data_IF_147980986012
#
_entry.id   IF_147980986012
#
_cell.length_a   1.000
_cell.length_b   1.000
_cell.length_c   1.000
_cell.angle_alpha   90.00
_cell.angle_beta   90.00
_cell.angle_gamma   90.00
#
_symmetry.space_group_name_H-M   'P 1'
#
loop_
_entity.id
_entity.type
_entity.pdbx_description
1 polymer ?
#
# COMPACT_ATOMS: atom_id res chain seq x y z
N UNK A 1 -15.07 -2.35 -6.96
CA UNK A 1 -14.99 -0.96 -6.55
C UNK A 1 -13.83 -0.21 -7.02
N UNK A 2 -13.14 -0.65 -6.18
CA UNK A 2 -11.21 0.19 -6.93
C UNK A 2 -10.67 -0.76 -8.21
N UNK A 3 -11.02 -1.89 -8.74
CA UNK A 3 -10.91 -2.22 -10.15
C UNK A 3 -11.52 -1.58 -11.30
N UNK A 4 -12.86 -1.35 -10.57
CA UNK A 4 -14.19 -1.13 -11.79
C UNK A 4 -13.74 0.57 -12.19
N UNK A 5 -13.30 1.33 -11.25
CA UNK A 5 -13.04 2.60 -11.35
C UNK A 5 -11.83 2.86 -11.93
N UNK A 6 -10.77 1.77 -11.53
CA UNK A 6 -9.82 1.73 -12.63
C UNK A 6 -9.91 2.02 -14.16
N UNK A 7 -10.53 0.43 -14.24
CA UNK A 7 -11.04 -0.05 -15.80
C UNK A 7 -11.60 1.52 -16.39
N UNK A 8 -12.50 1.98 -15.68
CA UNK A 8 -13.30 3.53 -16.34
C UNK A 8 -12.33 4.08 -16.83
N UNK A 9 -11.49 4.85 -15.69
CA UNK A 9 -10.32 5.87 -15.77
C UNK A 9 -9.26 5.39 -17.25
N UNK A 10 -9.06 4.59 -17.22
CA UNK A 10 -8.17 4.20 -18.23
C UNK A 10 -8.60 3.94 -19.78
N UNK A 11 -9.62 3.51 -19.48
CA UNK A 11 -10.37 3.34 -20.80
C UNK A 11 -10.60 4.95 -21.31
N UNK A 12 -11.14 5.60 -20.80
CA UNK A 12 -12.22 7.52 -21.09
C UNK A 12 -10.82 7.78 -21.47
N UNK A 13 -9.78 7.98 -20.74
CA UNK A 13 -8.63 8.78 -21.04
C UNK A 13 -7.75 8.58 -22.42
N UNK A 14 -7.94 7.19 -22.46
CA UNK A 14 -7.44 6.12 -23.90
C UNK A 14 -8.04 7.07 -24.99
N UNK A 15 -9.04 7.14 -24.82
CA UNK A 15 -10.43 7.73 -26.32
C UNK A 15 -10.53 9.02 -26.02
N UNK A 16 -10.04 9.87 -25.06
CA UNK A 16 -10.23 10.99 -25.28
C UNK A 16 -8.70 11.92 -25.73
N UNK A 17 -7.55 10.96 -25.46
CA UNK A 17 -5.76 11.18 -26.08
C UNK A 17 -6.30 11.46 -27.85
N UNK A 18 -7.14 9.67 -28.62
CA UNK A 18 -6.98 10.08 -29.84
C UNK A 18 -8.11 10.99 -30.56
N UNK A 19 -9.22 11.01 -29.24
CA UNK A 19 -10.04 12.15 -30.09
C UNK A 19 -9.20 13.91 -30.52
N UNK A 20 -8.34 13.78 -29.03
CA UNK A 20 -7.51 15.11 -29.13
C UNK A 20 -6.57 15.15 -30.56
N UNK A 21 -5.66 13.78 -30.76
CA UNK A 21 -5.03 13.70 -31.60
C UNK A 21 -5.86 13.78 -33.15
N UNK A 22 -6.77 13.00 -33.09
CA UNK A 22 -7.45 13.45 -34.88
C UNK A 22 -7.79 15.25 -34.79
N UNK A 23 -8.52 15.57 -33.96
CA UNK A 23 -8.63 17.06 -33.98
C UNK A 23 -7.19 17.91 -34.33
N UNK A 24 -5.62 17.72 -34.27
CA UNK A 24 -4.68 18.03 -34.37
C UNK A 24 -4.12 17.71 -35.85
N UNK A 25 -4.71 16.48 -35.98
CA UNK A 25 -4.65 15.99 -37.67
C UNK A 25 -5.32 16.09 -38.65
N UNK A 26 -6.32 17.19 -38.18
CA UNK A 26 -7.42 17.90 -39.20
C UNK A 26 -7.12 18.77 -39.75
N UNK A 27 -6.29 20.08 -38.92
CA UNK A 27 -5.40 20.90 -39.16
C UNK A 27 -4.47 21.14 -40.12
N UNK A 28 -3.79 19.81 -40.58
CA UNK A 28 -2.31 19.77 -41.11
C UNK A 28 -2.86 18.74 -42.15
N UNK A 29 -2.98 19.26 -42.95
CA UNK A 29 -2.39 18.46 -44.58
C UNK A 29 -3.53 17.65 -45.13
N UNK A 30 -3.74 18.22 -46.24
CA UNK A 30 -4.92 17.65 -47.50
C UNK A 30 -4.13 16.22 -47.70
N UNK A 31 -5.24 15.34 -47.80
CA UNK A 31 -4.95 14.00 -48.85
C UNK A 31 -4.07 12.86 -48.82
N UNK A 32 -3.97 12.36 -47.86
CA UNK A 32 -3.80 10.81 -48.05
C UNK A 32 -5.03 9.86 -47.36
N UNK A 33 -5.43 8.88 -47.39
CA UNK A 33 -6.39 7.80 -47.04
C UNK A 33 -6.22 7.42 -45.67
N UNK A 34 -7.13 7.86 -44.90
CA UNK A 34 -7.67 7.20 -43.93
C UNK A 34 -8.15 5.89 -43.85
N UNK A 35 -7.33 5.23 -43.40
CA UNK A 35 -7.58 4.07 -42.23
C UNK A 35 -8.28 4.19 -41.29
N UNK A 36 -9.70 4.27 -41.14
CA UNK A 36 -10.57 4.59 -40.13
C UNK A 36 -9.79 3.70 -39.09
N UNK A 37 -9.17 4.22 -37.82
CA UNK A 37 -9.44 4.11 -36.46
C UNK A 37 -10.36 3.51 -35.58
N UNK A 38 -11.66 3.52 -36.41
CA UNK A 38 -12.89 3.14 -35.70
C UNK A 38 -12.86 1.77 -35.70
N UNK A 39 -12.22 1.00 -35.99
CA UNK A 39 -12.50 -0.52 -35.62
C UNK A 39 -11.53 -1.11 -34.46
N UNK A 40 -10.35 -0.21 -33.66
CA UNK A 40 -10.04 -0.93 -32.35
C UNK A 40 -11.11 -1.13 -31.52
N UNK A 41 -12.17 -2.30 -31.72
CA UNK A 41 -12.98 -2.61 -30.76
C UNK A 41 -11.88 -2.50 -29.18
N UNK A 42 -11.85 -1.55 -28.52
CA UNK A 42 -10.93 -1.80 -27.34
C UNK A 42 -12.16 -2.64 -26.29
N UNK A 43 -11.28 -4.18 -26.84
CA UNK A 43 -11.25 -5.55 -26.19
C UNK A 43 -11.80 -4.79 -24.63
N UNK A 44 -13.15 -5.07 -24.02
CA UNK A 44 -13.26 -4.88 -22.76
C UNK A 44 -11.96 -5.30 -21.65
N UNK A 45 -11.34 -6.42 -21.99
CA UNK A 45 -10.45 -7.53 -21.44
C UNK A 45 -9.27 -6.77 -21.81
N UNK A 46 -8.86 -5.42 -22.27
CA UNK A 46 -7.32 -5.07 -22.42
C UNK A 46 -7.05 -4.46 -20.39
N UNK A 47 -5.75 -4.99 -20.27
CA UNK A 47 -5.26 -5.22 -19.37
C UNK A 47 -4.85 -3.96 -19.14
N UNK A 48 -4.90 -3.19 -17.51
CA UNK A 48 -4.78 -1.75 -17.39
C UNK A 48 -3.46 -1.50 -17.85
N UNK A 49 -2.63 -0.66 -18.72
CA UNK A 49 -1.20 -0.26 -19.02
C UNK A 49 -0.19 -0.72 -17.99
N UNK A 50 -0.46 -0.47 -16.76
CA UNK A 50 0.25 -1.02 -15.80
C UNK A 50 -0.15 -1.86 -14.76
N UNK A 51 0.26 -2.26 -13.55
CA UNK A 51 -0.23 -2.90 -12.62
C UNK A 51 -0.03 -2.18 -11.43
N UNK A 52 -0.78 -2.16 -9.95
CA UNK A 52 -0.70 -2.03 -9.01
C UNK A 52 -0.49 -2.53 -7.76
N UNK A 53 0.63 -2.40 -7.30
CA UNK A 53 0.74 -2.99 -6.09
C UNK A 53 0.69 -2.30 -4.60
N UNK A 54 -0.40 -2.60 -3.59
CA UNK A 54 -0.79 -2.07 -2.29
C UNK A 54 0.42 -2.67 -1.57
N UNK A 55 0.39 -1.34 -0.63
CA UNK A 55 1.47 -1.36 0.81
C UNK A 55 0.44 -1.28 1.58
N UNK A 56 1.30 -1.41 2.80
CA UNK A 56 0.84 -0.50 4.25
C UNK A 56 -0.20 -1.53 4.51
N UNK A 57 -1.46 -0.73 5.16
CA UNK A 57 -2.76 -1.41 5.52
C UNK A 57 -3.42 -2.20 4.26
N UNK A 58 -3.72 -1.16 3.27
CA UNK A 58 -3.90 -1.54 2.09
C UNK A 58 -4.05 -3.07 1.48
N UNK A 59 -2.59 -2.72 1.61
CA UNK A 59 -1.94 -4.49 0.98
C UNK A 59 -1.75 -5.42 2.23
N UNK A 60 -1.82 -5.21 3.17
CA UNK A 60 -2.02 -5.74 4.31
C UNK A 60 -3.97 -6.84 4.57
N UNK A 61 -4.31 -6.15 3.70
CA UNK A 61 -5.78 -5.71 3.79
C UNK A 61 -6.55 -5.75 5.19
N UNK A 62 -5.54 -4.68 5.90
CA UNK A 62 -5.95 -3.84 7.35
C UNK A 62 -6.38 -2.51 6.81
N UNK A 63 -6.99 -2.31 5.83
CA UNK A 63 -7.32 -0.72 6.50
C UNK A 63 -8.43 -0.42 6.75
N UNK A 64 -8.30 0.61 7.48
CA UNK A 64 -9.04 1.73 8.15
C UNK A 64 -9.86 2.30 7.36
N UNK A 65 -11.10 3.19 7.98
CA UNK A 65 -12.35 3.77 7.88
C UNK A 65 -11.35 5.35 7.36
N UNK A 66 -10.17 5.81 7.93
CA UNK A 66 -9.83 6.66 7.33
C UNK A 66 -7.99 6.92 7.36
N UNK A 67 -7.86 5.84 6.38
CA UNK A 67 -6.34 5.37 6.09
C UNK A 67 -6.03 5.84 4.90
N UNK A 68 -4.31 6.47 4.88
CA UNK A 68 -3.85 6.39 3.38
C UNK A 68 -4.08 5.16 2.65
N UNK A 69 -3.72 5.31 1.23
CA UNK A 69 -3.82 4.25 0.81
C UNK A 69 -2.12 4.76 -0.13
N UNK A 70 -1.33 3.43 0.13
CA UNK A 70 0.04 3.69 0.00
C UNK A 70 0.22 2.69 -1.95
N UNK A 71 0.50 3.17 -2.70
CA UNK A 71 0.63 2.51 -3.86
C UNK A 71 1.62 2.85 -4.99
N UNK A 72 2.36 1.70 -5.12
CA UNK A 72 3.01 1.33 -6.27
C UNK A 72 2.78 1.21 -7.47
N UNK A 73 2.95 2.18 -8.95
CA UNK A 73 2.52 1.79 -10.26
C UNK A 73 3.56 1.27 -11.07
N UNK A 74 3.51 -0.24 -11.48
CA UNK A 74 4.37 -0.66 -12.76
C UNK A 74 3.91 -1.18 -13.74
N UNK A 75 4.82 -0.90 -14.88
CA UNK A 75 4.59 -1.47 -15.89
C UNK A 75 5.62 -2.78 -16.21
N UNK A 76 5.26 -3.44 -17.36
CA UNK A 76 6.01 -4.37 -18.28
C UNK A 76 6.33 -3.71 -19.31
N UNK A 77 7.64 -4.17 -20.21
CA UNK A 77 8.55 -3.43 -21.28
C UNK A 77 7.52 -3.25 -22.40
N UNK A 78 6.03 -4.47 -22.78
CA UNK A 78 5.10 -3.98 -23.40
C UNK A 78 4.91 -2.59 -23.70
N UNK A 79 5.20 -2.39 -25.37
CA UNK A 79 4.57 -1.24 -25.97
C UNK A 79 3.09 -1.88 -26.53
N UNK A 80 2.09 -0.36 -26.06
CA UNK A 80 0.78 -0.39 -26.40
C UNK A 80 1.17 0.48 -27.64
N UNK A 81 1.67 1.33 -28.19
CA UNK A 81 1.87 2.08 -30.11
C UNK A 81 2.52 2.05 -30.56
N UNK A 82 3.83 1.03 -29.66
CA UNK A 82 5.05 0.77 -30.79
C UNK A 82 6.24 2.00 -29.97
N UNK A 83 6.13 3.05 -29.55
CA UNK A 83 6.62 4.56 -28.94
C UNK A 83 7.03 4.44 -27.94
N UNK A 84 7.92 3.33 -26.96
CA UNK A 84 8.23 4.13 -26.03
C UNK A 84 8.28 4.88 -24.89
N UNK A 85 8.53 6.17 -25.47
CA UNK A 85 8.24 7.52 -24.78
C UNK A 85 6.99 7.80 -24.49
N UNK A 86 5.98 7.45 -25.66
CA UNK A 86 4.97 8.29 -25.61
C UNK A 86 3.86 6.95 -24.75
N UNK A 87 4.14 5.81 -24.84
CA UNK A 87 3.44 4.68 -23.91
C UNK A 87 3.87 5.24 -22.20
N UNK A 88 4.58 5.43 -22.17
CA UNK A 88 5.60 6.27 -20.87
C UNK A 88 4.26 7.15 -20.28
N UNK A 89 4.98 8.07 -21.34
CA UNK A 89 3.86 9.79 -20.90
C UNK A 89 2.39 9.21 -20.57
N UNK A 90 1.78 8.05 -21.22
CA UNK A 90 0.27 7.75 -21.66
C UNK A 90 0.27 7.08 -19.51
N UNK A 91 1.43 6.51 -19.74
CA UNK A 91 0.76 5.31 -17.97
C UNK A 91 1.06 6.37 -16.78
N UNK A 92 1.76 7.43 -17.26
CA UNK A 92 2.05 8.69 -16.16
C UNK A 92 0.95 9.21 -16.27
N UNK A 93 0.06 9.47 -17.20
CA UNK A 93 -1.33 10.78 -17.02
C UNK A 93 -2.20 9.92 -16.74
N UNK A 94 -2.22 8.12 -17.17
CA UNK A 94 -3.56 7.50 -16.21
C UNK A 94 -3.37 7.29 -14.82
N UNK A 95 -1.67 7.01 -14.53
CA UNK A 95 -1.95 6.53 -12.74
C UNK A 95 -2.15 8.33 -11.87
N UNK A 96 -1.93 9.21 -12.67
CA UNK A 96 -2.52 10.69 -12.56
C UNK A 96 -3.94 10.41 -12.55
N UNK A 97 -4.49 10.71 -13.26
CA UNK A 97 -5.95 10.34 -13.06
C UNK A 97 -6.50 9.27 -12.19
N UNK A 98 -6.02 8.33 -12.05
CA UNK A 98 -6.28 7.79 -10.86
C UNK A 98 -6.02 8.26 -9.46
N UNK A 99 -5.08 9.17 -9.20
CA UNK A 99 -4.72 9.63 -7.69
C UNK A 99 -5.45 10.54 -7.94
N UNK A 100 -6.13 11.35 -8.62
CA UNK A 100 -6.73 12.70 -8.86
C UNK A 100 -8.36 11.82 -8.25
N UNK A 101 -8.97 11.05 -9.10
CA UNK A 101 -10.03 10.64 -9.22
C UNK A 101 -10.34 9.71 -7.76
N UNK A 102 -9.51 9.48 -6.95
CA UNK A 102 -9.70 8.86 -5.77
C UNK A 102 -9.57 9.76 -4.96
N UNK A 103 -8.22 10.94 -5.26
CA UNK A 103 -8.23 12.07 -4.07
C UNK A 103 -9.44 13.35 -4.14
N UNK A 104 -10.09 13.29 -5.05
CA UNK A 104 -10.87 14.38 -5.27
C UNK A 104 -11.81 14.47 -4.21
N UNK A 105 -12.16 15.53 -3.66
CA UNK A 105 -13.03 16.60 -3.09
C UNK A 105 -14.46 16.69 -3.25
N UNK A 106 -15.72 15.73 -3.05
CA UNK A 106 -17.05 15.99 -3.80
C UNK A 106 -17.98 16.12 -2.67
N UNK A 107 -18.99 16.69 -3.27
CA UNK A 107 -20.08 16.47 -2.14
C UNK A 107 -20.65 15.71 -1.31
N UNK A 108 -19.96 14.30 -2.03
CA UNK A 108 -20.34 13.05 -1.10
C UNK A 108 -19.02 12.38 -0.51
N UNK A 109 -17.85 13.92 -0.18
CA UNK A 109 -16.70 13.24 0.58
C UNK A 109 -15.65 13.23 -0.53
N UNK A 110 -14.75 12.10 -0.09
CA UNK A 110 -12.99 11.64 -1.25
C UNK A 110 -13.40 10.13 -0.71
N UNK A 111 -12.49 9.17 -2.06
CA UNK A 111 -13.05 7.60 -1.50
C UNK A 111 -11.34 7.44 -0.89
N UNK A 112 -10.04 7.93 -1.04
CA UNK A 112 -9.33 7.92 -0.50
C UNK A 112 -7.75 9.02 -0.62
N UNK A 113 -6.91 8.88 0.47
CA UNK A 113 -5.97 9.96 0.87
C UNK A 113 -4.89 9.12 -0.45
N UNK A 114 -4.34 9.53 -0.64
CA UNK A 114 -3.27 8.53 -1.93
C UNK A 114 -1.65 8.65 -1.26
N UNK A 115 -1.26 7.70 -0.69
CA UNK A 115 0.08 8.08 -0.50
C UNK A 115 1.36 7.32 -1.54
N UNK A 116 2.04 8.16 -2.11
CA UNK A 116 3.18 7.51 -3.11
C UNK A 116 4.37 7.46 -2.81
N UNK A 117 4.62 7.43 -1.72
CA UNK A 117 6.04 8.05 -1.43
C UNK A 117 7.03 6.87 -0.72
N UNK A 118 6.08 5.92 -0.63
CA UNK A 118 6.81 4.27 -0.76
C UNK A 118 7.15 3.80 -1.75
N UNK A 119 6.88 4.37 -2.97
CA UNK A 119 7.59 4.05 -4.30
C UNK A 119 9.38 4.13 -4.43
N UNK A 120 10.01 3.29 -5.37
CA UNK A 120 11.30 3.05 -5.46
C UNK A 120 11.75 4.25 -5.91
N UNK A 121 12.65 4.86 -4.92
CA UNK A 121 13.25 6.06 -4.81
C UNK A 121 12.46 7.65 -5.10
N UNK A 122 11.28 6.99 -4.08
CA UNK A 122 10.29 8.22 -3.63
C UNK A 122 9.75 9.13 -4.13
N UNK A 123 9.40 10.22 -3.55
CA UNK A 123 9.08 11.34 -4.58
C UNK A 123 10.04 11.73 -5.72
N UNK A 124 11.30 11.16 -5.67
CA UNK A 124 12.02 12.03 -6.83
C UNK A 124 12.47 11.12 -7.97
N UNK A 125 11.75 9.80 -7.94
CA UNK A 125 11.57 8.78 -8.99
C UNK A 125 10.06 9.57 -9.87
N UNK A 126 10.16 9.11 -10.67
CA UNK A 126 9.15 8.62 -11.48
C UNK A 126 7.86 8.01 -11.20
N UNK A 127 6.63 8.50 -11.19
CA UNK A 127 5.52 8.04 -10.54
C UNK A 127 5.04 6.36 -11.42
N UNK A 128 5.75 5.87 -12.40
CA UNK A 128 5.18 4.55 -13.03
C UNK A 128 6.52 4.26 -13.72
N UNK A 129 7.17 3.00 -12.96
CA UNK A 129 8.48 2.56 -13.37
C UNK A 129 8.12 1.27 -13.89
N UNK A 130 9.42 0.72 -14.77
CA UNK A 130 8.59 -0.64 -15.77
C UNK A 130 8.97 -1.60 -14.74
N UNK A 131 8.97 -2.87 -14.88
CA UNK A 131 9.61 -3.94 -13.77
C UNK A 131 11.19 -3.96 -13.56
N UNK A 132 11.77 -3.76 -15.12
CA UNK A 132 13.10 -3.75 -14.95
C UNK A 132 13.97 -2.54 -13.95
N UNK A 133 13.30 -1.59 -14.22
CA UNK A 133 13.64 -0.44 -13.37
C UNK A 133 13.65 -0.53 -12.25
N UNK A 134 12.39 -1.11 -11.73
CA UNK A 134 11.81 -1.09 -10.16
C UNK A 134 12.88 -3.26 -9.69
N UNK A 135 13.11 -3.65 -10.71
CA UNK A 135 14.06 -4.32 -10.19
C UNK A 135 15.56 -4.28 -9.97
N UNK A 136 16.17 -3.41 -11.11
CA UNK A 136 17.40 -2.76 -10.52
C UNK A 136 17.50 -2.32 -9.32
N UNK A 137 16.16 -1.01 -9.28
CA UNK A 137 16.53 -0.21 -7.71
C UNK A 137 16.27 -1.36 -6.84
N UNK A 138 15.47 -2.26 -6.46
CA UNK A 138 15.82 -3.01 -5.44
C UNK A 138 16.45 -4.47 -5.39
N UNK A 139 17.59 -4.25 -6.50
CA UNK A 139 18.51 -4.90 -6.29
C UNK A 139 19.94 -4.32 -5.54
N UNK A 140 19.64 -3.32 -6.22
CA UNK A 140 20.80 -1.82 -5.45
C UNK A 140 20.39 -1.32 -4.22
N UNK A 141 19.32 -1.20 -3.86
CA UNK A 141 18.86 -0.99 -2.14
C UNK A 141 19.36 -1.87 -1.26
N UNK A 142 19.69 -1.23 -0.21
CA UNK A 142 20.14 -1.92 1.25
C UNK A 142 19.03 -1.65 2.10
N UNK A 143 18.03 -0.52 1.98
CA UNK A 143 17.29 0.04 3.01
C UNK A 143 16.57 -0.67 3.64
N UNK A 144 16.21 -1.02 4.96
CA UNK A 144 15.53 -2.30 5.57
C UNK A 144 14.36 -1.85 5.60
N UNK A 145 14.00 -0.43 5.83
CA UNK A 145 12.50 -0.14 5.51
C UNK A 145 11.69 -0.23 4.71
N UNK A 146 12.28 -0.46 3.10
CA UNK A 146 12.15 -0.69 2.22
C UNK A 146 11.59 -2.14 2.19
N UNK A 147 12.18 -2.65 2.69
CA UNK A 147 12.01 -4.37 3.02
C UNK A 147 10.42 -4.49 3.78
N UNK A 148 10.58 -3.95 5.18
CA UNK A 148 10.22 -4.20 5.95
C UNK A 148 8.62 -3.47 4.98
N UNK A 149 8.35 -2.20 4.14
CA UNK A 149 6.95 -2.31 3.31
C UNK A 149 6.11 -3.04 2.32
N UNK A 150 7.48 -3.43 1.84
CA UNK A 150 7.35 -4.51 0.95
C UNK A 150 6.28 -5.79 1.55
N UNK A 151 6.91 -6.18 2.29
CA UNK A 151 6.24 -7.01 3.69
C UNK A 151 4.65 -6.98 3.32
N UNK A 152 4.19 -6.00 2.90
CA UNK A 152 2.41 -5.85 2.83
C UNK A 152 2.31 -6.04 1.45
N UNK A 153 3.34 -6.17 0.14
CA UNK A 153 3.44 -5.90 -0.63
C UNK A 153 2.51 -6.68 -1.03
N UNK A 154 1.03 -6.21 -2.40
CA UNK A 154 -0.40 -7.10 -2.21
C UNK A 154 -0.72 -6.40 -3.93
N UNK A 155 -0.67 -7.30 -4.80
CA UNK A 155 -1.37 -7.21 -6.32
C UNK A 155 -2.42 -6.46 -6.12
N UNK A 156 -3.05 -5.32 -6.48
CA UNK A 156 -4.49 -4.92 -6.83
C UNK A 156 -5.37 -4.60 -7.62
N UNK A 157 -4.34 -4.52 -9.03
CA UNK A 157 -4.99 -4.27 -10.22
C UNK A 157 -3.34 -4.32 -10.66
N UNK A 158 -3.99 -4.80 -12.48
CA UNK A 158 -3.17 -4.93 -13.54
C UNK A 158 -3.56 -6.39 -14.19
N UNK A 159 -2.43 -6.61 -14.81
CA UNK A 159 -2.52 -8.12 -15.36
C UNK A 159 -2.25 -9.23 -14.52
N UNK A 160 -2.67 -10.14 -14.56
CA UNK A 160 -2.49 -11.37 -13.36
C UNK A 160 -1.03 -11.84 -13.69
N UNK A 161 -0.74 -11.73 -15.29
CA UNK A 161 0.44 -12.26 -15.19
C UNK A 161 1.91 -10.91 -15.01
N UNK A 162 1.74 -9.79 -15.27
CA UNK A 162 3.03 -8.97 -14.31
C UNK A 162 2.35 -8.49 -12.80
N UNK A 163 1.93 -9.05 -12.27
CA UNK A 163 0.84 -9.24 -10.51
C UNK A 163 1.73 -10.05 -10.54
N UNK A 164 2.31 -11.31 -10.94
CA UNK A 164 3.03 -12.85 -10.63
C UNK A 164 4.46 -12.45 -10.70
N UNK A 165 5.14 -11.59 -11.62
CA UNK A 165 6.59 -11.16 -11.70
C UNK A 165 6.93 -10.06 -11.24
N UNK A 166 6.21 -9.25 -10.59
CA UNK A 166 6.17 -8.17 -9.59
C UNK A 166 6.65 -8.88 -8.01
N UNK A 167 5.94 -10.13 -8.24
CA UNK A 167 5.94 -10.89 -6.98
C UNK A 167 6.80 -11.42 -6.62
N UNK A 168 7.43 -12.10 -7.90
CA UNK A 168 8.54 -12.96 -7.92
C UNK A 168 9.59 -12.22 -7.96
N UNK A 169 9.85 -10.69 -8.49
CA UNK A 169 10.73 -10.00 -7.83
C UNK A 169 10.98 -9.45 -6.87
N UNK A 170 9.91 -9.14 -5.94
CA UNK A 170 9.62 -8.14 -4.55
C UNK A 170 9.67 -9.56 -3.40
N UNK A 171 9.75 -10.51 -3.62
CA UNK A 171 9.44 -11.58 -2.40
C UNK A 171 11.18 -12.10 -2.03
N UNK A 172 12.33 -11.99 -2.97
CA UNK A 172 13.55 -12.51 -2.45
C UNK A 172 14.31 -11.22 -2.30
N UNK A 173 13.90 -10.04 -2.47
CA UNK A 173 14.05 -9.02 -1.91
C UNK A 173 14.08 -8.67 -0.51
N UNK A 174 12.96 -8.95 -0.26
CA UNK A 174 12.36 -9.26 1.56
C UNK A 174 12.82 -10.02 1.72
N UNK A 175 12.84 -11.18 1.66
CA UNK A 175 13.11 -12.38 2.05
C UNK A 175 14.05 -13.74 1.68
N UNK A 176 15.11 -13.03 2.84
CA UNK A 176 16.52 -13.14 2.31
C UNK A 176 17.03 -14.95 3.18
N UNK A 177 17.66 -15.12 2.12
CA UNK A 177 17.66 -16.85 2.76
C UNK A 177 19.03 -17.02 4.12
N UNK A 178 19.77 -16.18 4.04
CA UNK A 178 20.53 -15.79 5.22
C UNK A 178 20.07 -15.47 6.27
N UNK A 179 20.05 -15.74 7.35
CA UNK A 179 20.30 -14.66 8.40
C UNK A 179 21.77 -14.29 8.45
N UNK A 180 21.81 -12.48 7.92
CA UNK A 180 23.21 -11.76 8.07
C UNK A 180 22.86 -10.99 9.44
N UNK A 181 24.15 -11.13 9.93
CA UNK A 181 24.45 -9.85 11.12
C UNK A 181 23.70 -9.03 10.71
N UNK A 182 23.77 -8.06 9.56
CA UNK A 182 23.09 -7.13 9.24
C UNK A 182 21.88 -7.18 9.58
N UNK A 183 20.84 -8.13 8.66
CA UNK A 183 20.07 -7.95 9.20
C UNK A 183 19.53 -7.24 11.08
N UNK A 184 20.11 -8.07 11.62
CA UNK A 184 19.55 -8.07 13.36
C UNK A 184 20.25 -6.86 13.71
N UNK A 185 21.22 -5.95 13.02
CA UNK A 185 21.54 -4.84 13.56
C UNK A 185 20.62 -3.44 12.67
N UNK A 186 20.17 -4.14 11.48
CA UNK A 186 18.99 -3.09 11.01
C UNK A 186 17.75 -3.09 11.63
N UNK A 187 17.34 -4.15 11.91
CA UNK A 187 16.54 -4.40 12.68
C UNK A 187 16.47 -3.65 14.19
N UNK A 188 17.52 -3.95 14.45
CA UNK A 188 17.51 -2.89 15.78
C UNK A 188 17.97 -1.22 15.79
N UNK A 189 18.51 -0.86 14.65
CA UNK A 189 18.27 0.47 13.99
C UNK A 189 16.91 0.88 14.10
N UNK A 190 16.10 0.12 13.16
CA UNK A 190 14.76 0.90 13.23
C UNK A 190 13.59 0.63 14.26
N UNK A 191 14.46 -0.42 15.33
CA UNK A 191 13.59 -0.59 16.64
C UNK A 191 14.33 0.79 17.57
N UNK A 192 15.81 1.38 17.72
CA UNK A 192 16.07 2.75 17.99
C UNK A 192 15.06 4.03 17.80
N UNK A 193 14.77 3.63 16.54
CA UNK A 193 14.67 4.91 15.61
C UNK A 193 12.94 4.98 15.97
N UNK A 194 12.05 3.68 16.15
CA UNK A 194 11.05 3.41 16.67
C UNK A 194 10.62 4.31 18.00
N UNK A 195 11.60 3.49 18.76
CA UNK A 195 11.70 4.00 20.60
C UNK A 195 11.73 5.98 21.05
N UNK A 196 13.22 6.31 19.99
CA UNK A 196 13.14 7.50 19.26
C UNK A 196 11.94 8.64 19.60
N UNK A 197 11.13 8.14 18.74
CA UNK A 197 9.79 8.44 17.81
C UNK A 197 8.75 8.59 18.92
N UNK A 198 8.92 7.77 20.15
CA UNK A 198 7.86 6.97 21.30
C UNK A 198 8.46 7.97 22.00
N UNK A 199 9.91 8.76 22.69
CA UNK A 199 9.88 9.40 23.45
C UNK A 199 9.44 11.28 23.23
N UNK A 200 8.89 11.19 21.87
CA UNK A 200 8.37 12.38 21.22
C UNK A 200 6.90 12.59 21.20
N UNK A 201 5.86 11.32 21.44
CA UNK A 201 4.85 11.24 21.28
C UNK A 201 4.12 11.08 23.05
N UNK A 202 3.17 11.59 23.10
CA UNK A 202 2.08 11.89 23.73
C UNK A 202 1.52 9.87 24.21
N UNK A 203 1.74 9.88 25.48
CA UNK A 203 1.31 8.38 26.26
C UNK A 203 0.33 7.97 25.37
N UNK A 204 -0.42 8.94 25.26
CA UNK A 204 -2.14 8.68 24.64
C UNK A 204 -2.47 8.08 23.29
N UNK A 205 -1.05 8.04 22.54
CA UNK A 205 -1.02 7.93 20.83
C UNK A 205 -0.96 6.29 20.96
N UNK A 206 -2.58 5.60 20.31
CA UNK A 206 -2.17 4.03 20.36
C UNK A 206 -1.59 3.45 19.39
N UNK A 207 -1.40 4.51 18.45
CA UNK A 207 -0.92 4.03 17.20
C UNK A 207 1.25 4.22 17.32
N UNK A 208 1.48 5.16 17.79
CA UNK A 208 3.26 5.20 18.01
C UNK A 208 3.35 5.38 19.37
N UNK A 209 2.50 5.26 20.52
CA UNK A 209 2.77 5.23 21.83
C UNK A 209 3.44 3.74 22.11
N UNK A 210 4.18 3.80 23.38
CA UNK A 210 4.80 2.57 24.24
C UNK A 210 3.64 1.33 24.14
N UNK A 211 3.67 0.15 23.52
CA UNK A 211 2.66 -1.06 23.11
C UNK A 211 1.25 -0.61 22.18
N UNK A 212 2.07 0.43 21.70
CA UNK A 212 0.99 0.69 20.24
C UNK A 212 0.98 -0.41 18.82
N UNK A 213 -0.18 0.39 17.87
CA UNK A 213 -0.29 -0.80 17.00
C UNK A 213 0.88 -0.87 16.12
N UNK A 214 1.80 0.26 15.63
CA UNK A 214 2.94 -0.04 15.31
C UNK A 214 4.44 -0.72 15.95
N UNK A 215 4.18 -0.94 17.04
CA UNK A 215 5.50 -1.91 17.86
C UNK A 215 4.87 -3.52 17.38
N UNK A 216 3.50 -4.04 17.37
CA UNK A 216 3.15 -5.11 17.46
C UNK A 216 3.19 -5.43 16.24
N UNK A 217 2.78 -4.66 15.17
CA UNK A 217 3.32 -4.63 13.89
C UNK A 217 4.53 -4.85 13.37
N UNK A 218 5.38 -4.32 13.61
CA UNK A 218 6.81 -4.11 13.83
C UNK A 218 7.75 -5.56 14.30
N UNK A 219 7.33 -5.84 15.37
CA UNK A 219 7.65 -7.37 16.04
C UNK A 219 7.25 -8.57 15.15
N UNK A 220 6.20 -7.99 14.49
CA UNK A 220 5.78 -9.52 13.65
C UNK A 220 6.60 -9.41 12.40
N UNK A 221 6.92 -8.16 11.67
CA UNK A 221 7.50 -8.24 10.57
C UNK A 221 8.87 -8.12 10.46
N UNK A 222 9.55 -8.56 12.22
CA UNK A 222 10.80 -8.68 12.33
C UNK A 222 11.33 -9.97 12.30
N UNK A 223 10.42 -10.91 12.87
CA UNK A 223 10.24 -12.99 12.59
C UNK A 223 9.97 -12.43 11.33
N UNK A 224 9.16 -12.02 10.64
CA UNK A 224 9.01 -12.49 8.97
C UNK A 224 10.79 -12.35 7.83
N UNK A 225 11.38 -10.98 8.75
CA UNK A 225 12.08 -10.56 7.64
C UNK A 225 13.88 -11.80 8.23
N UNK A 226 13.21 -12.36 9.25
CA UNK A 226 14.38 -13.39 10.11
C UNK A 226 14.27 -14.13 9.36
N UNK A 227 12.80 -15.05 9.50
CA UNK A 227 12.71 -16.34 9.07
C UNK A 227 11.63 -16.62 7.95
N UNK A 228 11.47 -15.72 6.94
CA UNK A 228 10.67 -15.46 6.26
C UNK A 228 11.11 -16.40 4.69
N UNK A 229 12.80 -16.00 4.74
CA UNK A 229 13.45 -16.98 3.82
C UNK A 229 13.70 -18.25 3.54
N UNK A 230 13.19 -18.45 5.30
CA UNK A 230 13.84 -20.24 5.25
C UNK A 230 12.13 -20.62 5.17
N UNK A 231 11.43 -20.05 5.86
CA UNK A 231 9.79 -20.64 6.10
C UNK A 231 9.04 -19.52 5.59
N UNK A 232 8.52 -20.20 4.06
CA UNK A 232 8.12 -19.47 3.67
C UNK A 232 6.40 -19.33 3.79
N UNK A 233 5.99 -20.27 5.39
CA UNK A 233 4.50 -19.85 5.84
C UNK A 233 4.47 -18.37 6.19
N UNK A 234 5.20 -17.58 6.63
CA UNK A 234 5.48 -16.48 6.83
C UNK A 234 5.32 -15.34 6.22
N UNK A 235 5.54 -15.77 4.65
CA UNK A 235 5.56 -14.93 4.11
C UNK A 235 3.90 -13.73 3.52
N UNK A 236 3.30 -13.26 4.74
CA UNK A 236 1.82 -13.28 4.80
C UNK A 236 1.48 -11.68 4.35
N UNK A 237 0.95 -11.07 4.34
CA UNK A 237 0.47 -9.57 4.71
C UNK A 237 0.03 -8.96 5.98
N UNK A 238 -1.13 -10.25 6.45
CA UNK A 238 -1.55 -9.79 7.23
C UNK A 238 -0.85 -9.80 8.81
N UNK A 239 -1.15 -8.95 9.43
CA UNK A 239 -0.76 -9.11 10.97
C UNK A 239 -1.08 -10.30 11.63
N UNK A 240 -2.33 -10.53 11.72
CA UNK A 240 -2.81 -11.47 12.30
C UNK A 240 -2.49 -12.87 11.89
N UNK A 241 -2.65 -12.97 10.71
CA UNK A 241 -2.47 -14.30 10.05
C UNK A 241 -1.06 -14.50 10.69
N UNK A 242 0.18 -13.59 10.47
CA UNK A 242 1.43 -14.14 10.48
C UNK A 242 1.82 -14.71 12.38
N UNK A 243 0.99 -13.79 13.17
CA UNK A 243 0.74 -14.28 14.68
C UNK A 243 0.44 -15.37 14.82
N UNK A 244 -0.99 -16.20 14.07
CA UNK A 244 -1.21 -17.28 13.63
C UNK A 244 0.31 -18.29 13.54
N UNK A 245 0.88 -18.06 12.41
CA UNK A 245 1.47 -18.61 11.77
C UNK A 245 3.15 -18.90 12.77
N UNK A 246 3.17 -17.99 14.16
CA UNK A 246 4.40 -17.92 14.49
C UNK A 246 3.79 -18.65 15.87
N UNK A 247 2.89 -19.22 15.84
CA UNK A 247 2.65 -20.21 17.25
C UNK A 247 2.83 -21.71 16.44
N UNK A 248 1.88 -21.96 15.32
CA UNK A 248 2.33 -22.96 14.76
C UNK A 248 4.03 -23.57 14.42
N UNK A 249 4.64 -23.21 13.93
CA UNK A 249 6.19 -22.63 13.73
C UNK A 249 6.73 -23.14 15.21
N UNK A 250 5.96 -22.53 15.91
CA UNK A 250 6.85 -22.35 17.79
C UNK A 250 7.79 -21.49 17.51
N UNK A 251 7.89 -19.98 16.92
CA UNK A 251 8.52 -19.17 17.26
C UNK A 251 8.45 -18.46 18.51
N UNK A 252 7.31 -18.47 18.34
CA UNK A 252 6.96 -17.59 20.09
C UNK A 252 5.72 -18.44 20.71
N UNK A 253 5.89 -18.25 22.33
CA UNK A 253 5.12 -18.99 23.02
C UNK A 253 3.72 -18.51 22.64
N UNK A 254 2.93 -19.92 22.44
CA UNK A 254 1.51 -19.35 22.15
C UNK A 254 0.61 -18.72 23.16
N UNK A 255 0.61 -18.25 24.63
CA UNK A 255 0.22 -17.31 25.46
C UNK A 255 0.65 -16.29 25.08
N UNK A 256 2.08 -15.81 24.74
CA UNK A 256 2.03 -14.33 24.18
C UNK A 256 1.41 -14.08 23.02
N UNK A 257 1.65 -15.17 21.66
CA UNK A 257 0.82 -14.46 20.63
C UNK A 257 -0.47 -14.27 20.78
N UNK A 258 -1.06 -14.87 21.82
CA UNK A 258 -2.45 -14.49 21.72
C UNK A 258 -2.51 -13.00 22.86
N UNK A 259 -1.83 -13.35 23.78
CA UNK A 259 -1.78 -11.33 24.09
C UNK A 259 -1.30 -10.67 23.16
N UNK A 260 -0.48 -10.87 22.24
CA UNK A 260 -0.42 -9.85 20.90
C UNK A 260 -1.67 -9.32 20.53
N UNK A 261 -1.91 -10.54 19.63
CA UNK A 261 -3.29 -10.69 19.70
C UNK A 261 -4.63 -9.76 19.53
N UNK A 262 -5.20 -10.29 21.14
CA UNK A 262 -5.67 -9.60 22.01
C UNK A 262 -5.53 -8.10 21.44
N UNK A 263 -4.43 -7.70 22.34
CA UNK A 263 -4.10 -5.92 22.53
C UNK A 263 -3.97 -5.88 20.58
N UNK A 264 -3.31 -6.53 19.88
CA UNK A 264 -3.61 -5.68 18.53
C UNK A 264 -5.17 -5.22 18.24
N UNK A 265 -6.01 -6.65 18.30
CA UNK A 265 -8.11 -6.28 18.06
C UNK A 265 -8.10 -5.01 18.68
N UNK A 266 -7.82 -5.22 19.94
CA UNK A 266 -8.34 -4.07 20.79
C UNK A 266 -8.24 -2.69 20.86
N UNK A 267 -6.73 -2.32 20.31
CA UNK A 267 -6.11 -1.18 19.73
C UNK A 267 -6.71 -0.95 18.31
N UNK A 268 -6.69 -1.60 17.67
CA UNK A 268 -7.72 -1.12 16.38
C UNK A 268 -8.78 -1.09 16.05
N UNK A 269 -9.58 -1.53 17.38
CA UNK A 269 -10.85 -1.32 17.58
C UNK A 269 -10.91 0.21 17.95
N UNK A 270 -10.46 0.31 18.84
CA UNK A 270 -10.01 1.73 19.07
C UNK A 270 -9.87 2.54 18.24
N UNK A 271 -8.87 2.34 17.44
CA UNK A 271 -8.03 3.25 16.28
C UNK A 271 -9.39 3.35 15.37
N UNK A 272 -10.58 2.71 14.88
CA UNK A 272 -11.69 2.89 14.38
C UNK A 272 -12.32 3.45 14.96
N UNK A 273 -12.75 3.56 15.90
CA UNK A 273 -13.97 4.54 17.07
C UNK A 273 -13.31 5.93 16.65
N UNK A 274 -12.16 5.86 17.45
CA UNK A 274 -11.67 7.28 16.87
C UNK A 274 -11.50 8.21 15.46
N UNK A 275 -11.29 7.35 14.90
CA UNK A 275 -11.54 7.83 13.07
C UNK A 275 -12.83 7.98 12.59
N UNK A 276 -13.77 7.35 13.08
CA UNK A 276 -15.29 7.36 13.03
C UNK A 276 -15.73 8.33 13.48
N UNK A 277 -15.62 8.60 14.74
CA UNK A 277 -16.01 9.89 15.58
C UNK A 277 -15.50 11.40 14.68
N UNK A 278 -14.39 11.46 14.07
CA UNK A 278 -13.68 12.79 13.60
C UNK A 278 -13.77 12.84 12.15
N UNK A 279 -14.02 11.86 11.39
CA UNK A 279 -13.46 11.49 10.05
C UNK A 279 -12.26 11.31 9.58
N UNK A 280 -11.35 11.85 10.71
CA UNK A 280 -9.90 12.21 10.59
C UNK A 280 -9.09 10.75 10.64
N UNK A 281 -8.17 10.85 10.23
CA UNK A 281 -6.69 10.12 11.02
C UNK A 281 -6.56 10.44 12.37
N UNK A 282 -7.02 9.97 13.17
CA UNK A 282 -6.91 10.38 14.61
C UNK A 282 -6.01 8.72 15.18
N UNK A 283 -5.17 9.18 16.13
CA UNK A 283 -4.76 8.22 16.82
C UNK A 283 -4.69 8.28 18.06
N UNK A 284 -4.63 9.75 18.60
CA UNK A 284 -4.57 10.03 20.40
C UNK A 284 -5.91 9.72 20.91
N UNK A 285 -5.77 9.27 21.79
CA UNK A 285 -6.91 8.95 22.74
C UNK A 285 -7.42 10.80 23.37
N UNK A 286 -8.81 11.05 23.48
CA UNK A 286 -9.17 11.93 24.30
C UNK A 286 -8.13 12.56 24.94
N UNK A 287 -7.84 13.98 25.47
CA UNK A 287 -7.70 13.94 27.08
C UNK A 287 -9.06 14.59 28.30
N UNK A 288 -10.13 14.98 27.21
CA UNK A 288 -11.01 15.03 27.94
C UNK A 288 -12.00 13.53 28.74
N UNK A 289 -12.00 13.77 29.59
CA UNK A 289 -12.62 12.57 30.65
C UNK A 289 -14.06 12.16 29.94
N UNK A 290 -14.83 13.08 29.40
CA UNK A 290 -16.21 13.05 28.93
C UNK A 290 -16.03 12.32 27.57
N UNK A 291 -15.02 12.80 26.59
CA UNK A 291 -15.19 12.48 25.74
C UNK A 291 -13.95 10.59 25.72
N UNK A 292 -13.10 10.24 26.97
CA UNK A 292 -12.94 8.76 27.14
C UNK A 292 -14.16 8.40 27.65
N UNK A 293 -15.22 8.65 28.15
CA UNK A 293 -16.24 8.09 28.53
C UNK A 293 -16.82 7.45 27.50
N UNK A 294 -17.31 8.56 26.53
CA UNK A 294 -17.71 8.50 24.86
C UNK A 294 -17.40 7.70 24.17
N UNK A 295 -16.06 7.33 23.90
CA UNK A 295 -15.22 6.33 23.21
C UNK A 295 -15.44 5.15 24.17
N UNK A 296 -15.34 5.06 25.52
CA UNK A 296 -15.80 3.38 26.10
C UNK A 296 -16.96 3.11 26.08
N UNK A 297 -17.99 3.92 25.81
CA UNK A 297 -19.03 3.59 25.83
C UNK A 297 -19.59 3.08 24.34
N UNK A 298 -18.98 3.35 23.00
CA UNK A 298 -19.19 2.80 21.87
C UNK A 298 -18.15 1.52 21.61
N UNK A 299 -17.29 1.58 22.46
CA UNK A 299 -16.41 -0.07 22.35
C UNK A 299 -17.33 -0.79 23.11
N UNK A 300 -18.66 -0.50 23.98
CA UNK A 300 -19.38 -1.72 24.71
C UNK A 300 -19.68 -1.50 26.25
N UNK A 301 -18.64 -0.67 26.48
CA UNK A 301 -17.87 -0.64 27.84
C UNK A 301 -19.17 0.09 28.69
N UNK A 302 -19.82 -0.47 29.81
CA UNK A 302 -21.11 -0.15 29.82
C UNK A 302 -21.18 0.48 31.96
N UNK A 303 -20.30 0.18 32.59
CA UNK A 303 -20.10 0.32 33.67
C UNK A 303 -18.51 1.38 33.65
N UNK A 304 -18.59 2.39 33.43
CA UNK A 304 -17.85 3.43 33.94
C UNK A 304 -17.46 4.21 35.36
N UNK A 305 -17.64 3.63 36.42
CA UNK A 305 -17.78 4.27 37.46
C UNK A 305 -16.42 3.68 37.99
N UNK A 306 -15.97 5.34 38.01
CA UNK A 306 -14.57 5.49 39.17
C UNK A 306 -14.02 5.11 40.03
N UNK A 307 -13.37 3.90 40.22
CA UNK A 307 -12.52 3.65 41.32
C UNK A 307 -11.24 4.81 40.57
#
# INVERSE_FOLDING_TARGET
CLRESLSFVTSHELVNSEKSKNKLAEDTTGGQKRESLSSMHLNQNQNLPFGILALGKLGGNELNFSSDVDLIFIHDNETITGNLEFDHKLRIKAARLLIEVMSEVTEEGFLARMDMRLRPGGERSPLVLSLDETEFYYTASREMWERQALIKASPVAGSGQLSKDVMNMVKPFVYRSLLDEEVLHDVQKVKERIEEEHLREDHLNIKLGVGGIREIEFFVQTFQLLYGGVNKQLQLTGTLQVLQQLIKTRLIPKRDAELLQEAYLFLRRVEHHLQLRDEHQSHTIPSSIEQQYALARSLGYKNLDSE
#
